data_IF_056288547083
#
_entry.id   IF_056288547083
#
_cell.length_a   1.000
_cell.length_b   1.000
_cell.length_c   1.000
_cell.angle_alpha   90.00
_cell.angle_beta   90.00
_cell.angle_gamma   90.00
#
_symmetry.space_group_name_H-M   'P 1'
#
loop_
_entity.id
_entity.type
_entity.pdbx_description
1 polymer ?
#
# COMPACT_ATOMS: atom_id res chain seq x y z
N UNK A 1 -13.13 -3.28 -14.28
CA UNK A 1 -12.31 -4.05 -13.34
C UNK A 1 -12.40 -3.43 -11.73
N UNK A 2 -12.51 -3.94 -10.70
CA UNK A 2 -12.45 -3.62 -9.67
C UNK A 2 -11.12 -4.05 -9.11
N UNK A 3 -9.84 -2.80 -9.01
CA UNK A 3 -8.90 -3.02 -8.05
C UNK A 3 -8.37 -2.71 -7.22
N UNK A 4 -7.52 -3.32 -6.14
CA UNK A 4 -7.39 -3.28 -4.62
C UNK A 4 -6.05 -2.92 -4.54
N UNK A 5 -5.77 -1.79 -3.34
CA UNK A 5 -4.30 -1.51 -3.06
C UNK A 5 -3.99 -1.91 -1.65
N UNK A 6 -3.15 -2.40 -1.53
CA UNK A 6 -3.19 -3.23 0.02
C UNK A 6 -1.45 -2.34 0.50
N UNK A 7 -1.68 -1.20 1.46
CA UNK A 7 -0.54 -0.80 1.66
C UNK A 7 -0.84 0.76 2.14
N UNK A 8 0.55 1.07 2.40
CA UNK A 8 0.21 2.61 2.78
C UNK A 8 1.26 3.55 2.23
N UNK A 9 0.92 5.08 2.06
CA UNK A 9 2.66 6.11 1.64
C UNK A 9 1.89 6.88 0.58
N UNK A 10 2.40 7.84 0.16
CA UNK A 10 2.33 8.64 -1.15
C UNK A 10 2.75 8.33 -2.57
N UNK A 11 3.76 7.59 -2.62
CA UNK A 11 3.90 6.43 -3.99
C UNK A 11 2.62 5.51 -4.38
N UNK A 12 2.18 4.95 -3.61
CA UNK A 12 0.86 3.85 -3.57
C UNK A 12 -0.45 5.26 -4.16
N UNK A 13 -0.16 6.17 -3.58
CA UNK A 13 -1.22 6.91 -3.61
C UNK A 13 -1.05 7.88 -5.30
N UNK A 14 0.51 8.32 -5.79
CA UNK A 14 0.34 8.51 -7.01
C UNK A 14 -0.05 7.77 -7.74
N UNK A 15 0.76 6.70 -7.53
CA UNK A 15 -0.11 5.61 -8.73
C UNK A 15 -1.38 5.22 -8.71
N UNK A 16 -2.27 5.26 -7.41
CA UNK A 16 -3.35 4.99 -7.69
C UNK A 16 -4.13 6.30 -8.32
N UNK A 17 -3.90 7.23 -8.40
CA UNK A 17 -4.11 8.69 -9.06
C UNK A 17 -3.78 7.92 -11.01
N UNK A 18 -2.62 7.77 -10.72
CA UNK A 18 -2.45 7.18 -12.74
C UNK A 18 -3.45 6.21 -12.88
N UNK A 19 -3.99 5.05 -11.81
CA UNK A 19 -4.77 4.14 -12.15
C UNK A 19 -6.68 4.55 -12.34
N UNK A 20 -6.72 5.29 -11.46
CA UNK A 20 -7.72 5.54 -11.23
C UNK A 20 -8.84 5.87 -12.94
N UNK A 21 -8.37 6.57 -13.92
CA UNK A 21 -9.29 6.49 -15.24
C UNK A 21 -9.52 5.18 -16.04
N UNK A 22 -9.22 4.36 -15.81
CA UNK A 22 -8.52 3.24 -16.03
C UNK A 22 -9.69 1.78 -15.58
N UNK A 23 -9.96 1.88 -14.21
CA UNK A 23 -10.77 1.41 -12.89
C UNK A 23 -12.23 1.68 -13.06
N UNK A 24 -12.77 0.52 -12.75
CA UNK A 24 -14.42 0.81 -12.80
C UNK A 24 -14.46 1.03 -11.62
N UNK A 25 -13.59 0.27 -10.66
CA UNK A 25 -13.90 1.17 -9.10
C UNK A 25 -12.36 0.57 -8.25
N UNK A 26 -12.18 1.67 -7.91
CA UNK A 26 -10.44 1.19 -6.75
C UNK A 26 -11.10 1.92 -5.31
N UNK A 27 -9.91 0.75 -4.75
CA UNK A 27 -10.20 0.78 -3.41
C UNK A 27 -8.86 0.57 -3.06
N UNK A 28 -8.68 1.12 -1.41
CA UNK A 28 -7.70 0.60 -0.73
C UNK A 28 -7.76 0.29 0.75
N UNK A 29 -6.74 -0.22 1.21
CA UNK A 29 -6.93 -1.04 2.72
C UNK A 29 -5.44 -0.83 2.98
N UNK A 30 -5.48 0.32 4.12
CA UNK A 30 -4.35 0.78 4.56
C UNK A 30 -3.57 0.53 6.16
N UNK A 31 -2.37 0.60 6.34
CA UNK A 31 -2.13 0.00 7.39
C UNK A 31 -2.11 1.35 8.42
N UNK A 32 -2.82 0.89 9.71
CA UNK A 32 -2.84 1.66 10.95
C UNK A 32 -2.14 0.91 12.01
N UNK A 33 -1.12 0.30 11.94
CA UNK A 33 -0.03 -0.50 13.50
C UNK A 33 0.88 1.04 13.75
N UNK A 34 0.00 2.11 14.00
CA UNK A 34 1.03 2.69 14.57
C UNK A 34 0.81 2.84 16.37
N UNK A 35 1.25 3.69 17.28
CA UNK A 35 0.40 3.68 18.57
C UNK A 35 -1.14 4.46 18.35
N UNK A 36 -1.56 4.06 18.73
CA UNK A 36 -3.71 4.22 18.91
C UNK A 36 -3.58 4.56 20.07
N UNK A 37 -4.96 5.26 20.52
CA UNK A 37 -5.48 5.07 21.97
C UNK A 37 -6.42 4.25 21.85
N UNK A 38 -6.26 3.20 22.77
CA UNK A 38 -7.46 2.06 22.63
C UNK A 38 -8.06 2.21 23.93
N UNK A 39 -9.62 2.68 22.74
CA UNK A 39 -10.43 3.13 24.20
C UNK A 39 -11.51 2.05 24.80
N UNK A 40 -11.34 1.29 26.01
CA UNK A 40 -12.11 0.51 26.38
C UNK A 40 -11.81 -0.75 25.71
N UNK A 41 -10.97 -1.28 25.14
CA UNK A 41 -10.36 -2.29 24.57
C UNK A 41 -11.25 -2.78 22.81
N UNK A 42 -12.38 -1.70 22.56
CA UNK A 42 -13.25 -2.39 21.45
C UNK A 42 -12.91 -0.79 20.32
N UNK A 43 -11.87 -0.44 20.74
CA UNK A 43 -12.04 0.76 19.24
C UNK A 43 -10.94 0.99 19.22
N UNK A 44 -9.86 1.50 18.20
CA UNK A 44 -8.93 2.11 17.72
C UNK A 44 -9.33 3.70 17.58
N UNK A 45 -8.91 4.81 18.29
CA UNK A 45 -8.14 5.72 18.31
C UNK A 45 -7.73 6.16 17.34
N UNK A 46 -7.32 6.49 16.20
CA UNK A 46 -6.40 6.44 15.07
C UNK A 46 -5.94 7.71 15.38
N UNK A 47 -4.58 8.18 15.42
CA UNK A 47 -3.39 9.08 15.79
C UNK A 47 -3.97 9.72 14.63
N UNK A 48 -3.68 11.78 14.36
CA UNK A 48 -3.51 12.31 13.87
C UNK A 48 -2.92 11.86 12.09
N UNK A 49 -1.82 11.49 12.53
CA UNK A 49 -0.98 10.95 10.95
C UNK A 49 -1.60 10.18 10.07
N UNK A 50 -2.30 9.11 10.66
CA UNK A 50 -3.19 8.00 10.50
C UNK A 50 -4.06 8.54 9.85
N UNK A 51 -5.17 9.42 10.14
CA UNK A 51 -6.23 10.14 9.77
C UNK A 51 -5.95 11.29 8.75
N UNK A 52 -4.86 11.52 8.80
CA UNK A 52 -4.45 12.80 7.74
C UNK A 52 -3.90 11.69 6.25
N UNK A 53 -3.28 10.58 6.39
CA UNK A 53 -3.15 9.58 5.64
C UNK A 53 -4.48 8.96 4.68
N UNK A 54 -5.28 8.53 5.82
CA UNK A 54 -6.83 8.33 5.35
C UNK A 54 -7.54 9.33 4.62
N UNK A 55 -7.35 10.43 4.73
CA UNK A 55 -7.63 11.51 4.11
C UNK A 55 -7.44 12.31 3.25
N UNK A 56 -6.26 12.55 2.74
CA UNK A 56 -5.34 12.57 2.02
C UNK A 56 -5.94 11.47 0.38
N UNK A 57 -5.48 10.13 0.83
CA UNK A 57 -5.74 9.47 0.11
C UNK A 57 -7.31 9.43 -0.77
N UNK A 58 -8.34 9.53 0.41
CA UNK A 58 -9.41 9.42 -0.36
C UNK A 58 -9.66 10.76 -0.98
N UNK A 59 -9.50 11.81 -0.53
CA UNK A 59 -9.11 12.84 -1.58
C UNK A 59 -9.11 13.09 -2.27
N UNK A 60 -7.99 12.43 -2.74
CA UNK A 60 -7.06 12.22 -3.94
C UNK A 60 -7.29 11.29 -4.77
N UNK A 61 -8.27 10.47 -4.57
CA UNK A 61 -8.62 9.33 -5.49
C UNK A 61 -10.09 9.99 -6.10
N UNK A 62 -10.81 10.47 -5.14
CA UNK A 62 -12.08 11.34 -5.41
C UNK A 62 -12.32 12.57 -6.08
N UNK A 63 -11.16 13.54 -5.85
CA UNK A 63 -10.83 14.73 -6.84
C UNK A 63 -10.88 14.55 -8.17
N UNK A 64 -11.94 14.55 -9.15
CA UNK A 64 -11.88 15.02 -10.33
C UNK A 64 -11.99 16.44 -10.73
N UNK A 65 -11.05 17.04 -11.80
CA UNK A 65 -10.88 18.65 -11.45
C UNK A 65 -12.35 19.19 -11.61
N UNK A 66 -12.64 20.39 -10.98
CA UNK A 66 -14.07 21.30 -10.63
C UNK A 66 -14.86 21.28 -10.12
N UNK A 67 -14.98 20.95 -8.65
CA UNK A 67 -15.28 21.47 -7.70
C UNK A 67 -15.11 22.17 -6.72
N UNK A 68 -14.76 23.73 -6.91
CA UNK A 68 -14.69 24.73 -6.20
C UNK A 68 -16.17 24.91 -5.96
N UNK A 69 -17.28 24.25 -5.55
CA UNK A 69 -18.50 24.24 -5.01
C UNK A 69 -18.27 24.05 -3.71
N UNK A 70 -18.13 24.51 -2.67
CA UNK A 70 -18.62 24.33 -1.06
C UNK A 70 -19.53 23.15 -0.84
N UNK A 71 -19.30 21.69 -1.33
CA UNK A 71 -19.58 21.18 -0.05
C UNK A 71 -18.97 20.71 1.00
N UNK A 72 -19.42 21.23 2.41
CA UNK A 72 -18.99 20.74 3.80
C UNK A 72 -17.91 19.50 3.61
N UNK A 73 -17.10 18.99 3.07
CA UNK A 73 -16.32 18.06 2.81
C UNK A 73 -16.27 17.68 4.59
N UNK A 74 -16.77 16.52 5.19
CA UNK A 74 -16.94 15.78 6.40
C UNK A 74 -15.51 15.89 7.28
N UNK A 75 -15.17 16.46 8.27
CA UNK A 75 -13.47 16.55 8.68
C UNK A 75 -13.27 15.36 9.59
N UNK A 76 -12.13 14.23 8.40
CA UNK A 76 -12.65 12.62 9.21
C UNK A 76 -12.00 12.78 10.72
N UNK A 77 -11.17 13.66 11.00
CA UNK A 77 -11.13 14.07 12.53
C UNK A 77 -12.22 13.72 13.19
N UNK A 78 -12.83 14.84 12.69
CA UNK A 78 -14.13 15.56 13.77
C UNK A 78 -15.31 13.53 13.63
N UNK A 79 -15.40 13.13 12.57
CA UNK A 79 -15.85 12.04 12.14
C UNK A 79 -15.62 10.67 13.30
N UNK A 80 -14.20 10.79 13.07
CA UNK A 80 -13.40 9.69 13.75
C UNK A 80 -13.44 9.91 15.48
N UNK A 81 -13.88 11.12 15.92
CA UNK A 81 -14.15 11.58 17.08
C UNK A 81 -15.92 11.28 17.72
N UNK A 82 -16.80 11.66 16.54
CA UNK A 82 -17.87 11.01 16.93
C UNK A 82 -18.65 9.82 16.54
N UNK A 83 -17.50 8.87 15.60
CA UNK A 83 -18.07 7.50 14.99
C UNK A 83 -17.62 6.39 16.51
N UNK A 84 -18.13 5.25 15.79
CA UNK A 84 -17.71 4.64 16.75
C UNK A 84 -16.65 3.48 16.55
N UNK A 85 -16.50 3.52 15.10
CA UNK A 85 -14.81 3.13 14.33
C UNK A 85 -14.60 3.69 13.60
N UNK A 86 -12.85 3.55 13.64
CA UNK A 86 -12.11 4.01 12.15
C UNK A 86 -13.27 3.59 10.81
N UNK A 87 -13.45 2.40 10.73
CA UNK A 87 -14.52 1.96 9.26
C UNK A 87 -15.61 2.81 9.20
N UNK A 88 -16.12 3.06 9.99
CA UNK A 88 -17.62 3.91 10.41
C UNK A 88 -17.00 5.32 9.93
N UNK A 89 -16.41 5.57 10.34
CA UNK A 89 -15.77 7.11 10.10
C UNK A 89 -15.13 7.64 8.71
N UNK A 90 -14.85 6.30 8.16
CA UNK A 90 -13.71 6.31 6.98
C UNK A 90 -15.03 6.11 5.75
N UNK A 91 -16.35 5.58 6.17
CA UNK A 91 -17.89 5.30 5.54
C UNK A 91 -18.32 6.31 4.83
N UNK A 92 -18.44 7.47 6.76
CA UNK A 92 -19.28 8.46 6.44
C UNK A 92 -18.38 9.47 5.92
N UNK A 93 -17.17 9.54 5.83
CA UNK A 93 -16.48 10.52 4.81
C UNK A 93 -16.39 10.28 3.51
N UNK A 94 -16.23 8.98 3.03
CA UNK A 94 -16.56 8.44 1.73
C UNK A 94 -17.76 8.70 0.91
N UNK A 95 -18.74 8.70 1.69
CA UNK A 95 -20.15 9.06 1.22
C UNK A 95 -20.38 10.08 1.53
N UNK A 96 -19.84 11.42 2.27
CA UNK A 96 -19.88 12.95 1.45
C UNK A 96 -19.20 13.26 0.85
N UNK A 97 -18.01 12.46 -0.19
CA UNK A 97 -17.05 12.78 -1.01
C UNK A 97 -18.45 11.79 -2.57
N UNK A 98 -19.32 11.22 -2.02
CA UNK A 98 -20.06 10.51 -3.47
C UNK A 98 -20.01 9.70 -4.34
N UNK A 99 -18.58 8.97 -3.86
CA UNK A 99 -17.98 7.97 -4.94
C UNK A 99 -17.76 6.87 -4.66
N UNK A 100 -17.96 5.61 -6.01
CA UNK A 100 -17.55 4.25 -5.25
C UNK A 100 -16.28 3.82 -5.22
N UNK A 101 -14.97 4.73 -5.13
CA UNK A 101 -13.85 4.41 -4.28
C UNK A 101 -13.84 4.36 -2.87
N UNK A 102 -13.33 3.37 -1.87
CA UNK A 102 -13.22 3.21 -0.33
C UNK A 102 -11.81 2.78 -0.63
N UNK A 103 -11.09 3.85 0.53
CA UNK A 103 -10.05 4.02 1.51
C UNK A 103 -10.97 3.72 2.87
N UNK A 104 -10.34 2.05 3.33
CA UNK A 104 -10.42 1.12 4.52
C UNK A 104 -9.34 1.54 5.46
N UNK A 105 -9.61 1.83 6.85
CA UNK A 105 -8.21 0.78 7.59
C UNK A 105 -8.07 -0.04 7.48
N UNK A 106 -6.69 -0.96 7.93
CA UNK A 106 -6.24 -2.03 7.91
C UNK A 106 -7.25 -2.99 9.33
N UNK A 107 -8.08 -2.37 10.34
CA UNK A 107 -8.74 -2.89 11.27
C UNK A 107 -9.29 -1.24 12.24
N UNK A 108 -10.51 -1.95 13.18
CA UNK A 108 -11.21 -1.21 13.74
C UNK A 108 -10.77 -0.91 15.17
N UNK A 109 -9.98 -1.85 15.38
CA UNK A 109 -8.92 -1.87 16.97
C UNK A 109 -7.38 -1.51 16.71
N UNK A 110 -7.48 -0.92 17.68
CA UNK A 110 -6.31 -0.72 17.74
C UNK A 110 -4.76 -1.75 17.99
N UNK A 111 -3.74 -1.35 17.30
CA UNK A 111 -2.66 -2.47 17.53
C UNK A 111 -1.25 -1.92 17.34
N UNK A 112 0.13 -2.42 17.81
CA UNK A 112 1.04 -1.58 16.96
C UNK A 112 1.97 -2.90 16.75
N UNK A 113 2.69 -2.63 15.42
CA UNK A 113 3.63 -3.65 15.12
C UNK A 113 4.58 -3.50 16.15
N UNK A 114 5.17 -4.81 16.69
CA UNK A 114 6.59 -5.29 17.60
C UNK A 114 7.29 -6.38 16.40
N UNK A 115 8.81 -6.37 16.67
CA UNK A 115 9.49 -6.35 16.20
C UNK A 115 10.85 -7.69 17.35
N UNK A 116 11.22 -8.43 17.21
CA UNK A 116 12.54 -8.84 17.94
C UNK A 116 13.27 -8.94 17.27
N UNK A 117 14.57 -8.63 17.88
CA UNK A 117 15.88 -8.49 17.48
C UNK A 117 16.47 -10.34 17.12
N UNK A 118 17.63 -10.34 16.49
CA UNK A 118 18.28 -11.60 16.98
C UNK A 118 19.08 -11.43 18.36
N UNK A 119 19.18 -10.28 18.81
CA UNK A 119 19.97 -10.35 19.96
C UNK A 119 18.60 -10.42 21.27
N UNK A 120 17.74 -10.69 20.63
CA UNK A 120 16.47 -10.30 21.75
C UNK A 120 15.69 -9.02 22.01
N UNK A 121 16.32 -8.25 21.25
CA UNK A 121 15.26 -7.06 21.83
C UNK A 121 14.26 -6.78 21.30
N UNK A 122 13.73 -6.13 22.43
CA UNK A 122 11.56 -6.11 21.54
C UNK A 122 11.66 -4.73 21.08
N UNK A 123 11.18 -4.47 20.36
CA UNK A 123 11.12 -2.84 19.24
C UNK A 123 9.39 -2.70 18.51
N UNK A 124 9.08 -1.75 19.38
CA UNK A 124 7.42 -1.00 19.22
C UNK A 124 7.36 -0.22 18.26
N UNK A 125 6.38 -0.38 17.37
CA UNK A 125 6.15 0.66 16.29
C UNK A 125 6.45 0.99 15.03
N UNK A 126 5.70 0.77 14.28
CA UNK A 126 6.72 0.84 13.07
C UNK A 126 7.74 1.96 12.49
N UNK A 127 7.41 3.05 13.22
CA UNK A 127 8.63 4.01 12.93
C UNK A 127 9.86 3.47 14.18
N UNK A 128 10.06 2.98 14.82
CA UNK A 128 10.96 2.69 15.54
C UNK A 128 11.72 1.34 14.34
N UNK A 129 10.89 -0.30 14.29
CA UNK A 129 11.21 -1.02 13.61
C UNK A 129 11.42 0.03 11.68
N UNK A 130 11.65 0.74 11.61
CA UNK A 130 11.50 1.12 10.21
C UNK A 130 12.88 2.07 10.26
N UNK A 131 13.59 2.32 11.77
CA UNK A 131 15.25 2.48 11.80
C UNK A 131 16.36 1.60 12.40
N UNK A 132 15.94 0.17 12.19
CA UNK A 132 16.95 -0.66 12.28
C UNK A 132 17.64 -1.21 11.25
N UNK A 133 18.95 -1.81 11.24
CA UNK A 133 20.02 -1.53 10.35
C UNK A 133 19.56 -2.88 9.92
N UNK A 134 18.95 -4.00 10.11
CA UNK A 134 18.95 -5.34 9.51
C UNK A 134 17.22 -6.26 10.30
N UNK A 135 17.20 -6.81 9.54
CA UNK A 135 15.91 -7.61 9.73
C UNK A 135 15.92 -8.13 10.87
N UNK A 136 14.56 -8.05 11.44
CA UNK A 136 14.19 -8.23 12.83
C UNK A 136 14.31 -9.98 12.33
N UNK A 137 14.06 -11.31 13.78
CA UNK A 137 14.58 -12.63 13.69
C UNK A 137 12.90 -12.58 13.86
N UNK A 138 11.82 -11.94 14.20
CA UNK A 138 10.57 -12.03 14.27
C UNK A 138 9.53 -11.00 14.08
N UNK A 139 8.12 -10.82 13.95
CA UNK A 139 7.45 -9.47 13.77
C UNK A 139 6.02 -9.96 13.73
N UNK A 140 5.26 -9.40 14.52
CA UNK A 140 4.19 -9.97 14.36
C UNK A 140 3.24 -8.38 15.49
N UNK A 141 2.10 -8.36 15.34
CA UNK A 141 1.01 -7.24 15.84
C UNK A 141 0.65 -7.56 17.23
N UNK A 142 0.88 -6.52 18.18
CA UNK A 142 0.91 -6.58 19.29
C UNK A 142 -0.23 -6.92 20.06
N UNK A 143 -1.71 -7.00 19.51
CA UNK A 143 -3.04 -7.94 19.41
C UNK A 143 -3.66 -8.61 18.10
N UNK A 144 -3.71 -9.84 18.25
CA UNK A 144 -4.84 -10.26 17.09
C UNK A 144 -5.98 -9.36 16.79
N UNK A 145 -6.14 -8.90 15.21
CA UNK A 145 -7.34 -7.54 15.45
C UNK A 145 -7.93 -8.34 14.39
N UNK A 146 -9.23 -8.20 13.88
CA UNK A 146 -10.15 -8.30 12.83
C UNK A 146 -9.93 -7.28 11.90
N UNK A 147 -10.57 -7.71 10.46
CA UNK A 147 -10.30 -6.40 9.46
C UNK A 147 -12.02 -6.70 9.51
N UNK A 148 -12.45 -5.17 8.97
CA UNK A 148 -13.92 -5.07 8.63
C UNK A 148 -14.29 -6.19 7.53
N UNK A 149 -15.77 -6.36 7.78
CA UNK A 149 -16.40 -6.81 6.36
C UNK A 149 -16.03 -5.98 5.34
N UNK A 150 -15.90 -4.64 5.08
CA UNK A 150 -16.00 -3.85 3.99
C UNK A 150 -14.87 -4.60 3.16
N UNK A 151 -13.58 -4.58 4.30
CA UNK A 151 -11.95 -4.72 3.35
C UNK A 151 -12.33 -6.37 3.08
N UNK A 152 -12.58 -7.40 3.75
CA UNK A 152 -12.75 -8.50 3.57
C UNK A 152 -13.36 -8.79 1.92
N UNK A 153 -14.81 -7.55 1.82
CA UNK A 153 -15.23 -7.95 0.64
C UNK A 153 -15.08 -7.06 -0.48
N UNK A 154 -14.02 -6.37 -0.42
CA UNK A 154 -13.05 -5.68 -1.76
C UNK A 154 -12.25 -6.25 -1.79
N UNK A 155 -11.46 -6.82 -1.25
CA UNK A 155 -10.16 -8.27 -1.40
C UNK A 155 -11.27 -9.43 -2.03
N UNK A 156 -12.08 -10.03 -2.08
CA UNK A 156 -12.82 -10.83 -2.62
C UNK A 156 -13.63 -10.58 -3.63
N UNK A 157 -14.20 -9.69 -4.14
CA UNK A 157 -14.79 -8.68 -5.13
C UNK A 157 -13.81 -8.52 -5.98
N UNK A 158 -12.37 -8.45 -6.16
CA UNK A 158 -11.02 -7.73 -6.96
C UNK A 158 -10.87 -8.25 -8.00
N UNK A 159 -10.90 -8.09 -9.04
CA UNK A 159 -10.35 -7.83 -10.13
C UNK A 159 -9.08 -8.36 -10.08
N UNK A 160 -8.05 -7.57 -9.25
CA UNK A 160 -6.63 -7.37 -9.21
C UNK A 160 -5.98 -6.86 -8.25
N UNK A 161 -5.13 -7.07 -7.52
CA UNK A 161 -4.55 -6.90 -6.15
C UNK A 161 -3.76 -6.51 -6.25
N UNK A 162 -3.06 -5.12 -5.63
CA UNK A 162 -1.95 -4.39 -5.63
C UNK A 162 -0.95 -4.12 -4.63
N UNK A 163 -0.04 -4.80 -4.14
CA UNK A 163 0.52 -3.95 -2.47
C UNK A 163 1.51 -3.41 -3.31
N UNK A 164 1.54 -2.28 -2.39
CA UNK A 164 2.55 -0.88 -2.79
C UNK A 164 2.18 -0.51 -3.61
N UNK A 165 3.40 0.60 -4.52
CA UNK A 165 4.17 0.73 -3.67
C UNK A 165 4.63 1.54 -2.56
N UNK A 166 5.23 0.34 -1.09
CA UNK A 166 5.36 1.28 -0.07
C UNK A 166 6.22 0.45 0.84
N UNK A 167 6.85 1.14 2.01
CA UNK A 167 7.52 0.18 2.83
C UNK A 167 6.68 -1.49 3.17
N UNK A 168 7.88 -2.27 2.71
CA UNK A 168 7.39 -3.82 2.53
C UNK A 168 6.99 -3.93 3.85
N UNK A 169 8.00 -3.66 5.20
CA UNK A 169 7.76 -3.56 5.96
C UNK A 169 6.89 -3.26 7.39
N UNK A 170 7.17 -1.40 7.34
CA UNK A 170 6.21 -0.86 8.12
C UNK A 170 4.47 -0.88 7.85
N UNK A 171 4.50 -0.75 6.35
CA UNK A 171 3.53 -0.55 5.61
C UNK A 171 2.70 -1.76 5.18
N UNK A 172 2.80 -2.42 4.59
CA UNK A 172 2.79 -3.87 4.18
C UNK A 172 2.08 -4.68 4.98
N UNK A 173 3.48 -5.11 5.61
CA UNK A 173 3.18 -6.38 6.76
C UNK A 173 2.34 -6.64 7.71
N UNK A 174 1.98 -5.00 8.55
CA UNK A 174 0.75 -5.36 9.29
C UNK A 174 -0.45 -5.85 8.98
N UNK A 175 -0.92 -5.84 7.42
CA UNK A 175 -1.83 -5.83 6.68
C UNK A 175 -1.87 -7.56 6.54
N UNK A 176 -0.77 -8.10 6.39
CA UNK A 176 -0.35 -9.10 6.14
C UNK A 176 -0.78 -10.53 7.28
N UNK A 177 -0.30 -9.66 8.32
CA UNK A 177 -0.89 -10.28 9.95
C UNK A 177 -1.90 -10.16 10.14
N UNK A 178 -2.91 -10.12 9.60
CA UNK A 178 -4.43 -10.12 9.88
C UNK A 178 -4.86 -11.58 9.46
N UNK A 179 -5.88 -12.23 10.15
CA UNK A 179 -6.27 -13.40 9.86
C UNK A 179 -6.87 -13.41 8.58
N UNK A 180 -7.92 -12.26 8.69
CA UNK A 180 -9.01 -11.85 8.31
C UNK A 180 -8.46 -11.80 6.19
N UNK A 181 -7.42 -10.76 6.37
CA UNK A 181 -6.72 -10.27 4.99
C UNK A 181 -6.21 -11.85 4.51
N UNK A 182 -5.62 -12.55 5.36
CA UNK A 182 -4.81 -13.72 4.62
C UNK A 182 -5.82 -14.65 4.32
N UNK A 183 -7.05 -14.64 4.97
CA UNK A 183 -7.90 -16.04 4.79
C UNK A 183 -8.85 -15.35 2.83
N UNK A 184 -9.11 -14.21 2.81
CA UNK A 184 -9.58 -13.53 1.64
C UNK A 184 -8.08 -13.52 0.63
N UNK A 185 -6.79 -13.12 1.38
CA UNK A 185 -6.19 -13.12 0.04
C UNK A 185 -5.96 -14.39 -0.57
N UNK A 186 -6.19 -15.66 -0.08
CA UNK A 186 -5.93 -17.07 -0.57
C UNK A 186 -7.30 -17.69 -0.96
N UNK A 187 -8.05 -17.19 -0.79
CA UNK A 187 -9.43 -17.67 -1.35
C UNK A 187 -9.80 -16.94 -2.86
N UNK A 188 -9.17 -15.48 -2.55
CA UNK A 188 -9.48 -14.76 -3.64
C UNK A 188 -9.24 -15.22 -5.56
N UNK A 189 -9.67 -15.04 -6.60
CA UNK A 189 -9.68 -15.20 -7.77
C UNK A 189 -8.49 -14.19 -8.15
N UNK A 190 -8.55 -12.98 -7.78
CA UNK A 190 -7.92 -11.81 -7.82
C UNK A 190 -6.52 -11.89 -8.07
N UNK A 191 -5.57 -11.48 -9.12
CA UNK A 191 -4.64 -11.63 -9.94
C UNK A 191 -3.94 -10.68 -9.04
N UNK A 192 -2.90 -11.30 -7.94
CA UNK A 192 -1.80 -10.22 -6.95
C UNK A 192 -0.69 -9.83 -7.27
N UNK A 193 -0.96 -8.78 -7.32
CA UNK A 193 0.71 -7.95 -7.93
C UNK A 193 1.59 -7.46 -6.90
N UNK A 194 2.79 -7.60 -6.82
CA UNK A 194 3.15 -6.58 -5.56
C UNK A 194 4.17 -5.52 -6.82
N UNK A 195 4.40 -4.17 -6.51
CA UNK A 195 5.19 -3.38 -6.71
C UNK A 195 6.00 -2.96 -6.00
N UNK A 196 7.44 -3.67 -6.44
CA UNK A 196 8.46 -3.43 -5.20
C UNK A 196 9.48 -2.15 -5.27
N UNK A 197 9.74 -1.79 -4.03
CA UNK A 197 10.28 -0.60 -4.05
C UNK A 197 11.58 -0.74 -3.43
N UNK A 198 12.74 -1.14 -4.04
CA UNK A 198 14.12 -1.05 -3.56
C UNK A 198 14.72 -0.21 -2.63
N UNK A 199 14.45 1.07 -3.06
CA UNK A 199 15.27 2.31 -2.58
C UNK A 199 14.03 3.34 -1.78
N UNK A 200 13.80 2.46 -0.32
CA UNK A 200 12.70 3.30 0.68
C UNK A 200 13.86 4.17 1.15
N UNK A 201 13.42 5.13 1.56
CA UNK A 201 13.62 5.78 3.02
C UNK A 201 13.98 5.59 4.12
N UNK A 202 13.35 4.17 4.58
CA UNK A 202 14.01 3.19 5.33
C UNK A 202 15.40 2.55 5.36
N UNK A 203 16.04 2.89 6.26
CA UNK A 203 17.83 2.00 7.00
C UNK A 203 17.39 0.42 6.56
N UNK A 204 15.99 -0.28 6.81
CA UNK A 204 16.07 -0.91 6.95
C UNK A 204 15.87 -1.78 5.93
N UNK A 205 14.63 -1.46 4.68
CA UNK A 205 15.30 -1.98 3.44
C UNK A 205 16.26 -1.97 2.80
N UNK A 206 16.57 -0.65 2.76
CA UNK A 206 17.77 -0.86 2.37
C UNK A 206 19.17 -1.53 2.58
N UNK A 207 18.78 -2.00 3.93
CA UNK A 207 19.74 -3.05 4.63
C UNK A 207 20.35 -4.38 3.64
N UNK A 208 19.40 -4.61 2.95
CA UNK A 208 19.24 -6.21 2.42
C UNK A 208 18.71 -5.73 1.29
N UNK A 209 18.77 -7.02 -0.22
CA UNK A 209 18.02 -7.28 -1.44
C UNK A 209 16.72 -7.05 -1.48
N UNK A 210 16.02 -6.67 -2.15
CA UNK A 210 14.59 -7.31 -2.45
C UNK A 210 14.03 -9.05 -2.29
N UNK A 211 14.91 -9.91 -2.84
CA UNK A 211 14.64 -11.34 -2.56
C UNK A 211 15.33 -11.24 -1.09
N UNK A 212 15.99 -10.66 -0.17
CA UNK A 212 16.23 -11.09 1.43
C UNK A 212 15.00 -10.56 1.93
N UNK A 213 14.41 -9.39 1.77
CA UNK A 213 13.04 -9.29 2.79
C UNK A 213 12.25 -10.06 2.00
N UNK A 214 11.95 -9.89 0.94
CA UNK A 214 10.56 -11.22 0.41
C UNK A 214 10.34 -12.19 0.77
N UNK A 215 11.89 -12.89 1.14
CA UNK A 215 11.88 -15.03 1.45
C UNK A 215 11.99 -14.03 3.11
N UNK A 216 12.32 -13.14 3.55
CA UNK A 216 11.93 -12.92 5.24
C UNK A 216 10.15 -12.82 5.33
N UNK A 217 9.76 -12.15 4.85
CA UNK A 217 8.13 -11.76 4.77
C UNK A 217 7.53 -13.02 4.97
N UNK A 218 7.65 -14.06 3.93
CA UNK A 218 7.36 -15.07 3.79
C UNK A 218 7.08 -16.14 4.48
N UNK A 219 8.27 -15.71 5.21
CA UNK A 219 8.78 -16.71 6.08
C UNK A 219 8.10 -16.39 7.62
N UNK A 220 7.90 -15.03 7.54
CA UNK A 220 6.88 -14.67 8.77
C UNK A 220 5.67 -15.10 8.64
N UNK A 221 5.02 -14.59 7.84
CA UNK A 221 3.37 -14.73 7.70
C UNK A 221 3.21 -16.18 6.86
N UNK A 222 4.36 -17.19 6.60
CA UNK A 222 3.89 -18.59 6.26
C UNK A 222 3.17 -18.62 5.06
N UNK A 223 2.91 -18.06 4.36
CA UNK A 223 2.06 -17.96 2.84
C UNK A 223 2.47 -16.84 2.14
N UNK A 224 2.28 -17.46 0.43
CA UNK A 224 2.90 -16.49 -0.67
C UNK A 224 1.35 -15.77 -0.41
N UNK A 225 1.92 -14.29 -0.86
CA UNK A 225 0.66 -13.17 -1.18
C UNK A 225 0.28 -12.73 -2.47
N UNK A 226 1.69 -13.02 -3.09
CA UNK A 226 1.50 -12.26 -4.56
C UNK A 226 1.57 -13.50 -5.35
N UNK A 227 1.48 -13.16 -6.66
CA UNK A 227 1.37 -13.94 -8.06
C UNK A 227 2.81 -13.50 -8.90
N UNK A 228 3.10 -12.32 -8.96
CA UNK A 228 3.97 -11.15 -10.16
C UNK A 228 4.42 -10.61 -8.80
N UNK A 229 5.66 -9.95 -9.06
CA UNK A 229 6.56 -8.83 -8.53
C UNK A 229 6.62 -7.93 -9.71
N UNK A 230 6.56 -6.59 -9.55
CA UNK A 230 7.51 -5.47 -10.78
C UNK A 230 8.35 -4.58 -9.53
N UNK A 231 9.59 -4.98 -9.83
CA UNK A 231 10.58 -4.04 -9.44
C UNK A 231 11.20 -3.46 -10.21
N UNK A 232 12.05 -2.03 -9.88
CA UNK A 232 12.83 -1.41 -10.67
C UNK A 232 13.86 -2.19 -11.53
N UNK A 233 14.18 -3.23 -11.44
CA UNK A 233 14.99 -3.60 -12.57
C UNK A 233 14.36 -3.73 -13.76
N UNK A 234 12.48 -4.22 -13.89
CA UNK A 234 12.17 -4.64 -14.87
C UNK A 234 11.60 -3.19 -15.61
N UNK A 235 11.37 -2.11 -14.91
CA UNK A 235 10.64 -1.02 -15.67
C UNK A 235 10.95 -0.60 -17.06
N UNK A 236 12.39 -0.95 -17.41
CA UNK A 236 12.88 -0.64 -18.72
C UNK A 236 12.50 -2.16 -19.55
N UNK A 237 12.42 -3.49 -19.00
CA UNK A 237 11.85 -4.43 -19.78
C UNK A 237 10.47 -4.81 -20.51
N UNK A 238 9.61 -4.05 -19.42
CA UNK A 238 8.21 -3.82 -19.17
C UNK A 238 7.88 -2.08 -20.38
N UNK A 239 8.35 -1.49 -20.45
CA UNK A 239 9.07 -0.17 -21.25
C UNK A 239 9.28 -0.77 -22.62
N UNK A 240 9.91 -1.55 -23.07
CA UNK A 240 10.47 -2.67 -24.40
C UNK A 240 9.24 -2.94 -24.44
N UNK A 241 8.85 -4.13 -23.82
CA UNK A 241 7.27 -4.75 -24.15
C UNK A 241 6.57 -3.79 -24.39
N UNK A 242 6.21 -2.72 -23.70
CA UNK A 242 5.09 -2.47 -24.04
C UNK A 242 5.16 -1.13 -25.03
N UNK A 243 6.36 -0.68 -25.53
CA UNK A 243 6.74 -0.05 -27.15
C UNK A 243 6.80 -1.08 -27.98
N UNK A 244 6.62 -2.40 -28.07
CA UNK A 244 6.98 -3.64 -28.76
C UNK A 244 5.33 -3.91 -29.18
N UNK A 245 4.83 -3.72 -28.03
CA UNK A 245 3.20 -4.40 -28.23
C UNK A 245 2.25 -2.93 -28.55
N UNK A 246 2.97 -1.63 -28.54
CA UNK A 246 2.02 -1.16 -29.14
C UNK A 246 2.24 -0.88 -30.41
N UNK A 247 3.23 -1.87 -31.38
CA UNK A 247 3.86 -1.92 -32.64
C UNK A 247 2.39 -2.21 -33.75
N UNK A 248 1.74 -2.60 -33.15
CA UNK A 248 0.22 -2.91 -34.04
C UNK A 248 -0.83 -2.32 -34.11
N UNK A 249 -1.20 -1.32 -35.13
CA UNK A 249 -2.36 -0.56 -35.26
C UNK A 249 -2.90 0.39 -34.22
N UNK A 250 -2.81 1.88 -34.81
CA UNK A 250 -2.96 3.02 -34.16
C UNK A 250 -4.34 2.82 -33.26
N UNK A 251 -5.65 1.61 -33.69
CA UNK A 251 -6.80 1.75 -33.18
C UNK A 251 -7.14 0.87 -31.86
N UNK A 252 -6.09 -0.06 -31.43
CA UNK A 252 -5.93 -0.69 -30.74
C UNK A 252 -5.77 -0.20 -29.39
N UNK A 253 -4.90 0.78 -29.30
CA UNK A 253 -4.24 1.79 -28.45
C UNK A 253 -5.22 2.65 -27.51
N UNK A 254 -5.99 2.88 -28.41
CA UNK A 254 -7.68 3.73 -27.25
C UNK A 254 -8.02 3.36 -26.40
N UNK A 255 -8.24 1.85 -26.70
CA UNK A 255 -9.66 1.01 -26.40
C UNK A 255 -8.86 0.48 -25.15
N UNK A 256 -7.58 0.01 -25.10
CA UNK A 256 -7.00 -1.25 -24.68
C UNK A 256 -6.37 -0.93 -22.84
N UNK A 257 -7.16 -0.95 -22.15
CA UNK A 257 -7.49 -0.42 -20.60
C UNK A 257 -6.47 -1.45 -20.05
N UNK A 258 -6.37 -2.70 -20.91
CA UNK A 258 -4.84 -3.44 -20.16
C UNK A 258 -3.70 -3.00 -20.55
N UNK A 259 -3.60 -2.00 -21.61
CA UNK A 259 -2.14 -1.59 -22.14
C UNK A 259 -2.00 -0.18 -21.49
N UNK A 260 -2.92 0.33 -20.97
CA UNK A 260 -3.03 1.93 -20.25
C UNK A 260 -2.97 1.95 -19.20
N UNK A 261 -3.14 0.32 -18.47
CA UNK A 261 -2.62 0.06 -16.82
C UNK A 261 -1.63 -0.63 -16.68
N UNK A 262 -1.03 -1.03 -17.94
CA UNK A 262 0.84 -1.20 -17.84
C UNK A 262 1.44 -0.23 -18.10
N UNK A 263 1.08 1.08 -19.03
CA UNK A 263 1.42 2.50 -19.32
C UNK A 263 1.38 3.19 -18.00
N UNK A 264 0.56 2.84 -16.99
CA UNK A 264 0.78 3.47 -15.40
C UNK A 264 1.44 2.97 -15.10
N UNK A 265 1.88 1.46 -14.35
CA UNK A 265 2.10 0.84 -13.88
C UNK A 265 3.71 1.17 -14.38
N UNK A 266 4.28 1.32 -15.62
CA UNK A 266 5.53 1.53 -15.90
C UNK A 266 5.94 3.06 -15.60
N UNK A 267 5.23 3.78 -15.79
CA UNK A 267 5.27 6.10 -14.90
C UNK A 267 5.62 5.82 -13.68
N UNK A 268 5.23 4.54 -12.47
CA UNK A 268 5.43 5.10 -11.28
C UNK A 268 6.28 5.21 -11.30
N UNK A 269 7.00 6.66 -10.46
CA UNK A 269 8.21 7.29 -10.59
C UNK A 269 9.38 6.31 -9.58
N UNK A 270 9.73 5.60 -10.25
CA UNK A 270 11.28 5.15 -9.95
C UNK A 270 11.68 6.36 -9.26
N UNK A 271 11.63 5.97 -7.99
CA UNK A 271 12.61 7.45 -7.06
C UNK A 271 14.03 6.84 -6.92
N UNK A 272 14.83 7.37 -7.85
CA UNK A 272 16.18 8.08 -8.06
C UNK A 272 16.57 8.08 -9.28
N UNK A 273 16.37 9.21 -10.40
CA UNK A 273 16.53 9.16 -11.46
C UNK A 273 18.56 8.70 -11.34
N UNK A 274 19.15 8.32 -12.05
CA UNK A 274 20.62 8.15 -12.08
C UNK A 274 21.43 9.58 -12.30
N UNK A 275 20.44 10.11 -12.75
CA UNK A 275 21.37 11.62 -12.76
C UNK A 275 21.25 12.21 -11.50
N UNK A 276 20.64 11.85 -10.46
CA UNK A 276 20.32 12.59 -8.82
C UNK A 276 21.08 11.50 -7.97
N UNK A 277 21.73 10.38 -8.59
CA UNK A 277 22.89 9.63 -7.47
C UNK A 277 24.32 10.29 -7.99
N UNK A 278 24.20 10.44 -9.36
CA UNK A 278 26.06 11.08 -9.72
C UNK A 278 26.07 12.24 -9.61
N UNK A 279 24.62 13.13 -8.63
CA UNK A 279 24.93 14.75 -8.32
C UNK A 279 25.77 14.26 -6.73
N UNK A 280 25.56 13.62 -6.30
CA UNK A 280 25.41 12.82 -4.98
C UNK A 280 27.11 12.46 -4.44
N UNK A 281 28.18 12.24 -5.61
CA UNK A 281 29.29 11.98 -5.51
C UNK A 281 29.71 10.24 -4.80
N UNK A 282 28.79 9.45 -4.79
CA UNK A 282 28.85 8.11 -4.65
C UNK A 282 29.60 7.19 -5.47
N UNK A 283 30.83 7.01 -5.07
CA UNK A 283 31.81 5.90 -5.91
C UNK A 283 30.80 4.50 -5.88
N UNK A 284 30.56 4.25 -7.10
CA UNK A 284 29.82 2.80 -6.92
C UNK A 284 31.35 2.01 -7.83
N UNK A 285 31.99 1.07 -7.21
CA UNK A 285 32.96 0.03 -8.05
C UNK A 285 32.10 -0.79 -8.77
N UNK A 286 32.50 -1.47 -10.12
CA UNK A 286 31.62 -1.93 -10.82
C UNK A 286 31.27 -3.68 -10.38
N UNK A 287 30.69 -4.21 -9.62
CA UNK A 287 31.24 -5.65 -9.81
C UNK A 287 31.07 -6.78 -10.58
N UNK A 288 32.18 -6.98 -11.28
CA UNK A 288 32.52 -8.01 -11.92
C UNK A 288 31.78 -9.21 -11.72
N UNK A 289 31.12 -9.85 -13.07
CA UNK A 289 30.42 -11.11 -12.76
C UNK A 289 31.68 -12.25 -12.87
#
# INVERSE_FOLDING_TARGET
MNVVFIGAGQEMLDLMKSLKPLCQRLSAICATAEPSFDIDNKCALLSYSQLEILQSMSLALNSCKEQEQTSHIANLELLALLCHTPTEAMTVFNQSLNTANNVLPMSDFATDLIAITYGGETVIGSKNINNLTALPKEVFLSKDVNTSLDAVSVIEDADLIIFGPCNPITDLMPLLLIQDIRRALLETSASRLLIDMPNSTSTLVNSCTSSEYLHWMKCQIGYQFFDVTISNQFSDIVKYHYQESMSVSPDDALHNKTLGMMSALVDVPSAMSVEAMVNLQLSIAPARY
#
